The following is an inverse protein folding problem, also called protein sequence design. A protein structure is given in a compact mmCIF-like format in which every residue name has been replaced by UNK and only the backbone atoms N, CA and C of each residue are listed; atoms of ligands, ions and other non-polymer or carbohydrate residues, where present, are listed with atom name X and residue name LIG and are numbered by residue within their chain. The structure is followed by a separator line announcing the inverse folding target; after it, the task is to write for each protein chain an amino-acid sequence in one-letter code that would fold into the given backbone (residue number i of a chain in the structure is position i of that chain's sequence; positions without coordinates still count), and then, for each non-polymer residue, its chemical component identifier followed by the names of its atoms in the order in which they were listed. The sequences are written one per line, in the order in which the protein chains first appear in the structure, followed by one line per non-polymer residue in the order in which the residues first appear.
data_IF_343407912674
#
_entry.id   IF_343407912674
#
_cell.length_a   1.000
_cell.length_b   1.000
_cell.length_c   1.000
_cell.angle_alpha   90.00
_cell.angle_beta   90.00
_cell.angle_gamma   90.00
#
_symmetry.space_group_name_H-M   'P 1'
#
loop_
_entity.id
_entity.type
_entity.pdbx_description
1 polymer ?
#
# COMPACT_ATOMS: atom_id res chain seq x y z
N UNK A 1 10.01 9.83 -0.38
CA UNK A 1 9.74 8.68 -0.55
C UNK A 1 8.98 7.74 0.31
N UNK A 2 7.90 6.84 -0.50
CA UNK A 2 7.10 6.44 0.13
C UNK A 2 7.36 5.45 1.27
N UNK A 3 6.96 4.27 2.40
CA UNK A 3 7.48 3.62 2.86
C UNK A 3 6.67 2.50 2.77
N UNK A 4 6.88 1.02 2.69
CA UNK A 4 6.57 0.17 2.31
C UNK A 4 7.01 -0.54 3.68
N UNK A 5 5.50 -0.89 4.71
CA UNK A 5 5.48 -1.49 5.40
C UNK A 5 4.12 -3.28 5.43
N UNK A 6 5.07 -4.11 6.80
CA UNK A 6 3.95 -5.17 6.14
C UNK A 6 2.77 -5.20 6.70
N UNK A 7 1.59 -5.24 6.47
CA UNK A 7 0.58 -5.27 6.55
C UNK A 7 -0.24 -5.82 8.40
N UNK A 8 0.86 -7.16 8.48
CA UNK A 8 0.82 -7.80 9.63
C UNK A 8 0.53 -7.21 11.02
N UNK A 9 2.54 -7.22 10.64
CA UNK A 9 3.00 -6.82 11.85
C UNK A 9 3.82 -5.08 11.97
N UNK A 10 3.42 -4.83 10.89
CA UNK A 10 4.24 -3.41 10.61
C UNK A 10 5.68 -3.00 10.60
N UNK A 11 6.41 -4.05 10.61
CA UNK A 11 8.01 -3.70 9.85
C UNK A 11 7.85 -3.49 8.55
N UNK A 12 8.99 -2.60 8.76
CA UNK A 12 9.38 -1.71 7.28
C UNK A 12 9.89 -2.73 6.40
N UNK A 13 9.68 -2.76 5.30
CA UNK A 13 10.22 -3.85 4.69
C UNK A 13 11.19 -2.71 3.57
N UNK A 14 10.91 -1.80 3.02
CA UNK A 14 11.81 -0.89 2.00
C UNK A 14 11.06 0.56 2.24
N UNK A 15 12.05 1.33 1.52
CA UNK A 15 11.23 2.56 0.89
C UNK A 15 11.29 2.66 -0.78
N UNK A 16 10.77 3.20 -1.03
CA UNK A 16 10.65 3.18 -2.89
C UNK A 16 10.45 4.78 -3.33
N UNK A 17 10.53 5.46 -4.39
CA UNK A 17 10.15 6.43 -4.85
C UNK A 17 9.66 5.65 -6.82
N UNK A 18 8.42 5.85 -6.73
CA UNK A 18 7.38 5.33 -8.02
C UNK A 18 7.55 3.76 -8.18
N UNK A 19 6.98 3.39 -7.24
CA UNK A 19 7.01 1.66 -7.82
C UNK A 19 5.27 1.06 -8.35
N UNK A 20 5.46 0.75 -9.43
CA UNK A 20 4.31 0.63 -10.04
C UNK A 20 4.07 -0.87 -9.63
N UNK A 21 4.58 -2.06 -9.44
CA UNK A 21 4.40 -3.08 -8.35
C UNK A 21 5.42 -3.93 -7.65
N UNK A 22 5.00 -4.35 -6.50
CA UNK A 22 5.71 -4.94 -5.90
C UNK A 22 5.54 -5.95 -4.47
N UNK A 23 6.31 -6.82 -5.10
CA UNK A 23 6.04 -8.27 -4.13
C UNK A 23 7.01 -8.39 -3.05
N UNK A 24 7.21 -8.59 -1.90
CA UNK A 24 8.06 -8.98 -0.62
C UNK A 24 7.51 -9.55 0.39
N UNK A 25 8.63 -10.99 0.61
CA UNK A 25 8.15 -11.47 2.22
C UNK A 25 8.53 -10.96 3.14
N UNK A 26 7.80 -10.65 4.42
CA UNK A 26 7.68 -10.08 5.43
C UNK A 26 8.92 -11.12 6.15
N UNK A 27 10.54 -10.79 6.65
CA UNK A 27 11.23 -11.55 7.40
C UNK A 27 10.82 -11.55 8.77
N UNK A 28 10.34 -11.17 9.05
CA UNK A 28 9.60 -11.04 10.63
C UNK A 28 8.43 -12.10 10.60
N UNK A 29 7.52 -12.22 10.21
CA UNK A 29 6.12 -12.88 10.23
C UNK A 29 5.95 -13.69 9.35
N UNK A 30 6.32 -14.02 7.93
CA UNK A 30 6.09 -14.22 6.86
C UNK A 30 5.04 -14.23 5.97
N UNK A 31 4.58 -12.87 6.50
CA UNK A 31 3.88 -12.69 5.08
C UNK A 31 3.69 -12.14 3.72
N UNK A 32 3.80 -12.43 3.00
CA UNK A 32 3.51 -11.94 1.65
C UNK A 32 3.06 -10.31 1.20
N UNK A 33 3.74 -9.20 0.76
CA UNK A 33 2.89 -8.44 0.85
C UNK A 33 2.99 -7.44 -0.43
N UNK A 34 1.95 -7.28 -1.07
CA UNK A 34 1.98 -6.43 -1.97
C UNK A 34 1.74 -4.91 -2.56
N UNK A 35 2.49 -4.55 -3.57
CA UNK A 35 2.04 -3.01 -3.72
C UNK A 35 2.11 -3.10 -5.73
N UNK A 36 0.70 -2.52 -5.33
CA UNK A 36 0.14 -1.97 -6.71
C UNK A 36 -0.43 -1.03 -6.59
N UNK A 37 0.24 0.19 -7.31
CA UNK A 37 -0.11 1.58 -8.03
C UNK A 37 -0.84 1.71 -8.92
N UNK A 38 -2.40 1.87 -8.90
CA UNK A 38 -2.85 1.71 -9.92
C UNK A 38 -2.69 3.49 -10.24
N UNK A 39 -2.65 3.70 -11.91
CA UNK A 39 -2.19 4.65 -12.67
C UNK A 39 -3.34 5.91 -12.48
N UNK A 40 -4.39 5.73 -11.91
CA UNK A 40 -5.44 6.04 -11.89
C UNK A 40 -6.00 7.44 -10.51
N UNK A 41 -5.00 7.50 -9.95
CA UNK A 41 -5.14 8.23 -8.25
C UNK A 41 -3.94 9.40 -8.62
N UNK A 42 -3.35 10.07 -9.26
CA UNK A 42 -2.93 11.31 -9.83
C UNK A 42 -4.42 12.55 -9.65
N UNK A 43 -4.99 12.58 -8.47
CA UNK A 43 -5.35 13.71 -8.03
C UNK A 43 -4.61 14.65 -7.24
N UNK A 44 -4.51 15.43 -7.53
CA UNK A 44 -3.94 16.02 -6.01
C UNK A 44 -4.60 16.88 -5.12
N UNK A 45 -5.20 15.93 -4.25
CA UNK A 45 -6.44 16.38 -3.43
C UNK A 45 -6.81 15.47 -2.71
N UNK A 46 -6.34 15.78 -1.15
CA UNK A 46 -6.62 15.11 0.16
C UNK A 46 -5.55 13.81 0.58
N UNK A 47 -5.10 14.54 1.35
CA UNK A 47 -4.72 13.42 2.29
C UNK A 47 -6.25 12.62 3.79
N UNK A 48 -6.62 11.78 3.51
CA UNK A 48 -6.98 11.18 4.53
C UNK A 48 -6.87 9.32 4.74
N UNK A 49 -6.19 8.93 6.05
CA UNK A 49 -6.15 7.28 6.04
C UNK A 49 -7.52 7.05 6.38
N UNK A 50 -7.88 5.54 5.82
CA UNK A 50 -8.75 4.93 6.49
C UNK A 50 -10.93 5.11 6.16
N UNK A 51 -10.03 4.77 4.57
CA UNK A 51 -11.81 5.21 4.14
C UNK A 51 -12.14 3.40 3.82
N UNK A 52 -13.25 3.00 4.57
CA UNK A 52 -13.98 1.61 4.44
C UNK A 52 -14.72 2.00 2.86
N UNK A 53 -14.92 0.85 2.12
CA UNK A 53 -15.30 0.21 0.44
C UNK A 53 -16.90 0.97 1.08
N UNK A 54 -17.26 2.21 0.62
CA UNK A 54 -18.65 2.50 0.21
C UNK A 54 -18.73 1.72 -0.61
N UNK A 55 -20.20 0.56 -0.34
CA UNK A 55 -20.72 0.04 -1.34
C UNK A 55 -22.30 0.63 -2.70
N UNK A 56 -22.04 1.10 -3.41
CA UNK A 56 -22.82 1.36 -4.31
C UNK A 56 -23.98 0.27 -4.31
N UNK A 57 -25.37 0.64 -3.71
CA UNK A 57 -26.04 -0.12 -4.37
C UNK A 57 -26.86 0.37 -5.26
N UNK A 58 -27.36 -0.18 -6.41
CA UNK A 58 -28.03 0.00 -7.55
C UNK A 58 -30.19 0.26 -6.97
#
# INVERSE_FOLDING_TARGET
MKEFRCEKCNKLLGKYRGCRELEIKCPRCGRVNYLREDASAATPGNNYPGGTPVVVSS
#
